data_IF_514921290174
#
_entry.id   IF_514921290174
#
_cell.length_a   1.000
_cell.length_b   1.000
_cell.length_c   1.000
_cell.angle_alpha   90.00
_cell.angle_beta   90.00
_cell.angle_gamma   90.00
#
_symmetry.space_group_name_H-M   'P 1'
#
loop_
_entity.id
_entity.type
_entity.pdbx_description
1 polymer ?
#
# COMPACT_ATOMS: atom_id res chain seq x y z
N UNK A 1 -35.31 2.41 -42.34
CA UNK A 1 -34.03 2.24 -42.89
C UNK A 1 -33.08 3.77 -42.06
N UNK A 2 -33.50 4.82 -42.59
CA UNK A 2 -32.48 5.79 -42.03
C UNK A 2 -32.65 5.83 -40.18
N UNK A 3 -33.74 5.65 -40.37
CA UNK A 3 -33.90 6.23 -38.14
C UNK A 3 -33.52 4.97 -37.11
N UNK A 4 -33.59 3.88 -38.13
CA UNK A 4 -33.06 2.45 -37.45
C UNK A 4 -31.48 2.79 -37.31
N UNK A 5 -31.01 3.18 -38.54
CA UNK A 5 -29.55 3.51 -38.46
C UNK A 5 -28.81 4.49 -37.08
N UNK A 6 -30.02 5.77 -36.92
CA UNK A 6 -29.41 6.80 -36.61
C UNK A 6 -29.79 6.41 -35.26
N UNK A 7 -30.77 5.33 -34.77
CA UNK A 7 -30.63 4.85 -33.28
C UNK A 7 -30.17 4.10 -32.82
N UNK A 8 -29.23 3.15 -33.80
CA UNK A 8 -28.42 2.11 -33.76
C UNK A 8 -26.52 3.07 -33.41
N UNK A 9 -26.85 4.17 -33.80
CA UNK A 9 -25.54 4.72 -33.66
C UNK A 9 -25.46 5.46 -32.65
N UNK A 10 -26.21 6.15 -32.06
CA UNK A 10 -26.83 7.01 -30.80
C UNK A 10 -26.79 6.48 -29.70
N UNK A 11 -27.28 4.56 -29.50
CA UNK A 11 -27.39 3.67 -28.70
C UNK A 11 -25.88 3.02 -28.88
N UNK A 12 -24.79 2.91 -29.44
CA UNK A 12 -23.24 2.66 -29.54
C UNK A 12 -23.06 3.42 -28.74
N UNK A 13 -22.67 4.98 -29.42
CA UNK A 13 -22.24 6.11 -28.69
C UNK A 13 -22.21 5.86 -27.29
N UNK A 14 -23.74 6.01 -26.85
CA UNK A 14 -23.95 5.64 -25.16
C UNK A 14 -23.78 4.71 -24.60
N UNK A 15 -23.65 3.71 -25.51
CA UNK A 15 -22.79 2.33 -24.77
C UNK A 15 -21.24 2.38 -24.25
N UNK A 16 -20.60 2.72 -25.29
CA UNK A 16 -19.11 3.86 -25.17
C UNK A 16 -18.57 4.30 -24.64
N UNK A 17 -19.59 5.48 -23.92
CA UNK A 17 -20.07 6.21 -22.97
C UNK A 17 -19.70 5.38 -21.78
N UNK A 18 -20.72 4.89 -21.51
CA UNK A 18 -20.84 3.79 -20.17
C UNK A 18 -19.67 2.97 -19.85
N UNK A 19 -18.92 2.29 -20.78
CA UNK A 19 -17.93 1.72 -20.70
C UNK A 19 -16.46 2.61 -20.53
N UNK A 20 -16.44 3.87 -20.57
CA UNK A 20 -15.06 4.14 -20.98
C UNK A 20 -15.09 5.10 -19.41
N UNK A 21 -15.19 4.72 -18.57
CA UNK A 21 -15.11 5.63 -16.69
C UNK A 21 -14.26 4.94 -16.13
N UNK A 22 -12.94 3.75 -16.18
CA UNK A 22 -12.60 3.09 -15.25
C UNK A 22 -11.41 4.18 -15.01
N UNK A 23 -11.41 5.04 -15.78
CA UNK A 23 -9.57 5.63 -16.13
C UNK A 23 -9.32 6.79 -14.51
N UNK A 24 -10.29 7.05 -13.98
CA UNK A 24 -10.18 8.29 -12.95
C UNK A 24 -10.67 8.23 -11.35
N UNK A 25 -10.20 6.83 -11.15
CA UNK A 25 -10.64 6.70 -9.82
C UNK A 25 -10.46 6.27 -8.52
N UNK A 26 -8.72 6.58 -8.84
CA UNK A 26 -7.37 7.01 -7.49
C UNK A 26 -6.67 7.45 -8.27
N UNK A 27 -6.64 9.03 -8.46
CA UNK A 27 -5.80 9.83 -9.19
C UNK A 27 -4.61 11.15 -8.26
N UNK A 28 -4.80 10.59 -6.97
CA UNK A 28 -3.68 10.78 -6.14
C UNK A 28 -4.51 12.13 -5.19
N UNK A 29 -5.31 13.05 -5.37
CA UNK A 29 -5.38 14.51 -5.73
C UNK A 29 -6.66 14.93 -4.09
N UNK A 30 -7.76 13.61 -3.84
CA UNK A 30 -8.70 13.41 -3.37
C UNK A 30 -7.84 13.39 -1.83
N UNK A 31 -7.42 13.87 -0.58
CA UNK A 31 -7.27 14.00 0.11
C UNK A 31 -8.02 13.80 1.73
N UNK A 32 -7.93 12.90 2.28
CA UNK A 32 -8.47 12.55 3.98
C UNK A 32 -8.13 13.23 5.14
N UNK A 33 -6.82 13.64 4.95
CA UNK A 33 -5.82 14.77 5.89
C UNK A 33 -5.43 15.19 5.22
N UNK A 34 -4.27 16.19 5.85
CA UNK A 34 -3.13 16.40 4.94
C UNK A 34 -1.96 15.83 4.80
N UNK A 35 -1.18 14.69 3.60
CA UNK A 35 -0.55 13.98 3.77
C UNK A 35 -0.73 12.44 3.39
N UNK A 36 -2.33 12.50 3.48
CA UNK A 36 -3.07 11.10 3.54
C UNK A 36 -3.81 11.20 1.98
N UNK A 37 -3.51 10.63 1.03
CA UNK A 37 -4.64 10.83 0.28
C UNK A 37 -5.17 9.22 -0.82
N UNK A 38 -4.57 8.76 0.18
CA UNK A 38 -4.66 6.96 -0.68
C UNK A 38 -6.20 6.83 -0.71
N UNK A 39 -6.91 6.36 -1.87
CA UNK A 39 -8.05 5.77 -2.00
C UNK A 39 -7.94 4.38 -2.75
N UNK A 40 -9.52 3.15 -2.48
CA UNK A 40 -9.22 2.26 -2.90
C UNK A 40 -9.84 2.40 -4.05
N UNK A 41 -9.46 1.58 -5.23
CA UNK A 41 -9.80 1.54 -6.01
C UNK A 41 -10.64 1.06 -6.85
N UNK A 42 -11.73 1.59 -7.38
CA UNK A 42 -13.05 0.48 -7.56
C UNK A 42 -13.05 -0.96 -7.82
N UNK A 43 -13.63 -1.88 -7.05
CA UNK A 43 -13.78 -3.11 -6.85
C UNK A 43 -12.53 -4.08 -6.12
N UNK A 44 -11.79 -2.66 -5.28
CA UNK A 44 -11.04 -3.07 -4.41
C UNK A 44 -11.80 -2.40 -2.90
N UNK A 45 -11.88 -3.51 -1.83
CA UNK A 45 -12.41 -3.16 -0.36
C UNK A 45 -11.18 -2.06 0.54
N UNK A 46 -11.92 -1.09 0.80
CA UNK A 46 -11.08 0.28 1.51
C UNK A 46 -10.03 -0.57 3.38
N UNK A 47 -10.35 -1.66 2.97
CA UNK A 47 -10.00 -2.29 4.31
C UNK A 47 -9.70 -3.94 3.83
N UNK A 48 -8.02 -4.46 3.59
CA UNK A 48 -8.53 -5.66 3.17
C UNK A 48 -8.41 -7.45 4.02
N UNK A 49 -8.36 -6.56 5.62
CA UNK A 49 -8.57 -7.92 6.65
C UNK A 49 -9.23 -8.17 6.01
N UNK A 50 -9.46 -9.43 6.12
CA UNK A 50 -10.75 -10.82 6.28
C UNK A 50 -10.80 -10.69 4.31
N UNK A 51 -10.35 -9.89 3.61
CA UNK A 51 -10.42 -10.04 2.10
C UNK A 51 -10.04 -10.99 1.31
N UNK A 52 -10.37 -11.40 0.06
CA UNK A 52 -9.21 -12.62 -0.44
C UNK A 52 -8.02 -11.64 -1.11
N UNK A 53 -7.74 -10.70 -0.39
CA UNK A 53 -6.36 -9.59 -0.47
C UNK A 53 -6.04 -9.85 0.97
N UNK A 54 -6.07 -10.01 1.83
CA UNK A 54 -5.65 -9.93 3.42
C UNK A 54 -4.32 -10.92 3.30
N UNK A 55 -3.21 -10.34 3.74
CA UNK A 55 -2.38 -10.80 3.80
C UNK A 55 -1.62 -11.63 4.69
N UNK A 56 -2.73 -11.87 5.66
CA UNK A 56 -2.49 -12.68 6.38
C UNK A 56 -0.98 -12.99 7.17
N UNK A 57 -0.23 -11.52 7.72
CA UNK A 57 1.18 -11.77 8.34
C UNK A 57 1.15 -12.48 9.46
N UNK A 58 2.03 -12.93 9.86
CA UNK A 58 2.58 -13.76 10.91
C UNK A 58 2.84 -12.24 12.10
N UNK A 59 2.50 -12.08 12.99
CA UNK A 59 3.21 -11.20 14.09
C UNK A 59 4.34 -10.97 14.40
N UNK A 60 4.75 -12.76 14.96
CA UNK A 60 5.76 -12.94 14.83
C UNK A 60 7.09 -12.82 13.87
N UNK A 61 6.52 -12.99 12.61
CA UNK A 61 8.00 -12.96 11.63
C UNK A 61 8.08 -11.58 10.99
N UNK A 62 7.21 -10.32 11.33
CA UNK A 62 6.94 -9.29 11.72
C UNK A 62 7.76 -8.31 12.35
N UNK A 63 8.05 -9.21 13.52
CA UNK A 63 8.41 -8.83 14.96
C UNK A 63 10.04 -8.88 14.88
N UNK A 64 11.03 -10.07 14.04
CA UNK A 64 12.21 -10.23 14.27
C UNK A 64 13.02 -9.35 13.53
N UNK A 65 12.53 -8.25 12.85
CA UNK A 65 13.47 -7.16 12.63
C UNK A 65 13.59 -6.55 14.40
N UNK A 66 12.93 -6.13 14.61
CA UNK A 66 13.23 -5.20 16.10
C UNK A 66 13.83 -6.51 16.79
N UNK A 67 13.82 -7.17 16.84
CA UNK A 67 14.40 -8.27 18.06
C UNK A 67 15.59 -8.24 17.24
N UNK A 68 16.11 -8.68 16.07
CA UNK A 68 17.32 -8.54 15.67
C UNK A 68 17.69 -7.09 15.88
N UNK A 69 17.57 -5.80 15.67
CA UNK A 69 18.15 -4.64 15.74
C UNK A 69 18.76 -4.22 17.23
N UNK A 70 17.38 -4.72 18.46
CA UNK A 70 17.54 -4.77 20.24
C UNK A 70 19.26 -5.82 20.44
N UNK A 71 18.71 -6.83 19.45
CA UNK A 71 20.20 -7.43 20.21
C UNK A 71 21.61 -7.29 19.34
N UNK A 72 21.37 -6.66 18.41
CA UNK A 72 22.61 -5.92 17.84
C UNK A 72 22.80 -4.26 18.73
N UNK A 73 22.10 -3.77 18.61
CA UNK A 73 22.27 -2.65 20.16
C UNK A 73 22.76 -2.93 21.12
N UNK A 74 22.41 -4.24 21.64
CA UNK A 74 22.93 -4.17 22.86
C UNK A 74 24.49 -5.09 22.75
N UNK A 75 24.64 -5.67 21.83
CA UNK A 75 26.09 -5.76 21.75
C UNK A 75 26.65 -4.74 21.22
N UNK A 76 26.14 -4.03 20.64
CA UNK A 76 26.92 -2.53 20.23
C UNK A 76 27.14 -2.02 21.73
N UNK A 77 26.45 -1.96 22.12
CA UNK A 77 26.61 -1.38 23.73
C UNK A 77 27.51 -1.77 24.48
N UNK A 78 27.62 -3.09 24.77
CA UNK A 78 28.79 -4.02 25.43
C UNK A 78 30.13 -3.42 24.91
N UNK A 79 30.31 -3.31 23.18
CA UNK A 79 31.28 -3.19 22.85
C UNK A 79 31.91 -1.77 23.11
N UNK A 80 30.97 -0.98 23.08
CA UNK A 80 31.15 0.60 23.36
C UNK A 80 31.85 0.86 24.79
N UNK A 81 31.07 -0.26 25.84
CA UNK A 81 31.57 0.21 27.33
C UNK A 81 32.53 -0.98 27.66
N UNK A 82 33.28 -1.51 26.19
CA UNK A 82 34.81 -2.31 27.26
C UNK A 82 35.48 -1.22 26.31
N UNK A 83 35.16 -0.63 25.52
CA UNK A 83 36.28 0.34 24.58
C UNK A 83 36.61 1.25 25.28
N UNK A 84 35.39 2.15 26.13
CA UNK A 84 35.68 3.00 26.69
C UNK A 84 36.76 2.76 28.12
N UNK A 85 36.69 1.35 28.89
CA UNK A 85 36.98 1.13 30.08
C UNK A 85 38.51 0.83 29.67
N UNK A 86 38.51 0.16 28.39
CA UNK A 86 40.01 -0.74 27.96
C UNK A 86 40.78 0.34 27.02
N UNK A 87 40.26 1.16 26.42
CA UNK A 87 40.72 1.62 25.20
C UNK A 87 40.68 0.61 24.17
N UNK A 88 40.68 -0.31 23.71
CA UNK A 88 40.59 -1.30 22.55
C UNK A 88 39.74 -1.65 22.56
N UNK A 89 39.46 -1.73 21.35
CA UNK A 89 37.95 -1.92 20.60
C UNK A 89 38.54 -3.90 20.70
N UNK A 90 36.89 -4.40 20.92
CA UNK A 90 37.02 -5.99 20.95
C UNK A 90 35.45 -5.67 20.41
N UNK A 91 34.96 -6.67 19.09
CA UNK A 91 34.05 -6.93 18.59
C UNK A 91 33.42 -8.10 19.11
#
# INVERSE_FOLDING_TARGET
MKKLNVLAAAGSAALMLAMGTPAIAYDGTQCRAPGDCWQAKPGFPEKIEGSKYDPKHSEVELNKQTQAMNAMEERNRKRAENFKKTGTWNY
#
